data_IF_592362159794
#
_entry.id   IF_592362159794
#
_cell.length_a   1.000
_cell.length_b   1.000
_cell.length_c   1.000
_cell.angle_alpha   90.00
_cell.angle_beta   90.00
_cell.angle_gamma   90.00
#
_symmetry.space_group_name_H-M   'P 1'
#
loop_
_entity.id
_entity.type
_entity.pdbx_description
1 polymer ?
#
# COMPACT_ATOMS: atom_id res chain seq x y z
N UNK A 1 -19.67 61.36 36.00
CA UNK A 1 -20.12 60.05 36.59
C UNK A 1 -19.63 58.72 35.68
N UNK A 2 -18.58 58.33 35.89
CA UNK A 2 -18.21 56.91 35.13
C UNK A 2 -19.10 55.78 36.00
N UNK A 3 -19.49 54.76 35.41
CA UNK A 3 -20.13 53.38 36.16
C UNK A 3 -19.07 52.50 34.90
N UNK A 4 -18.37 51.34 35.85
CA UNK A 4 -17.73 50.40 34.97
C UNK A 4 -18.77 49.18 34.58
N UNK A 5 -18.51 48.52 33.68
CA UNK A 5 -19.27 46.85 33.63
C UNK A 5 -17.85 46.48 33.00
N UNK A 6 -17.57 45.26 34.12
CA UNK A 6 -16.81 44.45 34.63
C UNK A 6 -17.57 43.39 34.80
N UNK A 7 -18.27 42.18 34.09
CA UNK A 7 -18.75 41.51 34.11
C UNK A 7 -18.72 40.16 33.12
N UNK A 8 -17.99 40.57 31.67
CA UNK A 8 -18.35 39.79 30.45
C UNK A 8 -17.33 38.74 30.60
N UNK A 9 -15.87 39.05 31.18
CA UNK A 9 -14.93 37.87 30.81
C UNK A 9 -14.85 37.04 31.55
N UNK A 10 -15.44 36.93 32.54
CA UNK A 10 -15.37 35.72 33.57
C UNK A 10 -16.01 34.36 33.23
N UNK A 11 -17.02 34.59 32.64
CA UNK A 11 -17.54 32.96 31.98
C UNK A 11 -17.05 32.50 31.04
N UNK A 12 -16.42 32.97 29.87
CA UNK A 12 -15.65 32.89 28.71
C UNK A 12 -14.53 31.92 28.95
N UNK A 13 -13.73 32.56 29.85
CA UNK A 13 -12.64 32.06 30.54
C UNK A 13 -12.42 30.78 31.36
N UNK A 14 -13.39 30.18 31.96
CA UNK A 14 -14.37 28.87 32.79
C UNK A 14 -14.30 28.43 31.99
N UNK A 15 -15.38 28.59 30.85
CA UNK A 15 -15.55 27.62 29.98
C UNK A 15 -14.59 26.84 28.72
N UNK A 16 -13.35 27.86 28.41
CA UNK A 16 -12.27 27.14 28.06
C UNK A 16 -11.64 26.28 28.77
N UNK A 17 -11.19 26.44 30.28
CA UNK A 17 -10.66 25.63 31.24
C UNK A 17 -11.21 24.17 31.12
N UNK A 18 -12.69 24.28 31.65
CA UNK A 18 -13.34 23.18 31.49
C UNK A 18 -13.24 22.52 29.94
N UNK A 19 -13.33 23.16 28.66
CA UNK A 19 -13.64 22.20 27.58
C UNK A 19 -12.20 21.64 27.87
N UNK A 20 -10.64 22.20 27.97
CA UNK A 20 -9.41 21.91 27.75
C UNK A 20 -9.46 20.54 29.32
N UNK A 21 -9.73 20.34 29.86
CA UNK A 21 -10.22 19.43 30.73
C UNK A 21 -10.67 18.04 30.16
N UNK A 22 -11.69 18.08 29.84
CA UNK A 22 -12.40 17.03 29.11
C UNK A 22 -11.63 16.05 28.13
N UNK A 23 -10.89 17.48 27.17
CA UNK A 23 -10.01 16.82 26.53
C UNK A 23 -8.56 16.48 26.72
N UNK A 24 -8.22 16.70 27.86
CA UNK A 24 -7.06 15.95 28.55
C UNK A 24 -7.61 15.15 28.91
N UNK A 25 -8.57 14.46 29.96
CA UNK A 25 -9.38 13.21 30.38
C UNK A 25 -9.71 12.16 29.40
N UNK A 26 -9.76 12.44 28.14
CA UNK A 26 -10.00 11.68 26.85
C UNK A 26 -8.49 11.16 26.49
N UNK A 27 -7.62 11.82 26.80
CA UNK A 27 -6.35 11.20 25.95
C UNK A 27 -5.43 10.18 26.77
N UNK A 28 -6.14 10.10 27.82
CA UNK A 28 -4.60 9.48 28.89
C UNK A 28 -5.30 7.74 28.90
N UNK A 29 -6.28 7.62 28.13
CA UNK A 29 -6.79 5.81 27.76
C UNK A 29 -6.64 5.85 26.39
N UNK A 30 -5.97 6.76 25.76
CA UNK A 30 -5.25 6.50 24.07
C UNK A 30 -3.75 5.91 24.50
N UNK A 31 -3.42 4.74 25.06
CA UNK A 31 -2.52 4.04 25.53
C UNK A 31 -1.95 3.73 23.55
N UNK A 32 -0.74 4.74 23.05
CA UNK A 32 -0.52 5.12 21.62
C UNK A 32 0.14 3.65 21.32
N UNK A 33 -0.74 3.11 20.54
CA UNK A 33 -0.01 1.42 19.90
C UNK A 33 1.10 1.70 18.96
N UNK A 34 2.38 1.14 19.40
CA UNK A 34 3.60 1.22 19.37
C UNK A 34 3.49 0.81 18.54
N UNK A 35 3.74 0.84 17.10
CA UNK A 35 4.13 0.05 16.00
C UNK A 35 5.20 -0.71 16.16
N UNK A 36 5.39 -2.41 16.45
CA UNK A 36 6.59 -3.02 16.65
C UNK A 36 7.96 -3.52 15.68
N UNK A 37 8.39 -2.78 15.72
CA UNK A 37 9.86 -2.38 14.82
C UNK A 37 10.12 -3.81 13.97
N UNK A 38 10.24 -4.08 13.03
CA UNK A 38 10.76 -5.41 12.68
C UNK A 38 11.80 -5.78 12.63
N UNK A 39 12.57 -6.45 13.14
CA UNK A 39 13.94 -6.60 13.27
C UNK A 39 14.99 -6.74 12.19
N UNK A 40 16.16 -5.85 12.31
CA UNK A 40 17.29 -6.03 10.80
C UNK A 40 17.44 -7.51 10.26
N UNK A 41 17.32 -8.16 10.63
CA UNK A 41 17.64 -9.72 9.91
C UNK A 41 16.43 -10.71 9.45
N UNK A 42 15.26 -10.10 9.89
CA UNK A 42 14.15 -10.59 9.56
C UNK A 42 14.04 -9.96 8.32
N UNK A 43 14.30 -8.49 8.02
CA UNK A 43 14.23 -7.46 6.89
C UNK A 43 15.25 -8.13 5.73
N UNK A 44 16.48 -8.62 6.38
CA UNK A 44 16.98 -9.09 5.37
C UNK A 44 16.63 -10.62 4.84
N UNK A 45 16.32 -11.30 6.13
CA UNK A 45 15.92 -12.93 4.92
C UNK A 45 14.32 -12.60 3.93
N UNK A 46 13.73 -11.66 4.44
CA UNK A 46 12.35 -11.07 3.61
C UNK A 46 13.17 -10.59 1.98
N UNK A 47 14.28 -9.76 2.09
CA UNK A 47 14.63 -9.76 0.52
C UNK A 47 15.63 -11.11 0.12
N UNK A 48 15.82 -11.71 0.60
CA UNK A 48 16.57 -12.94 0.35
C UNK A 48 15.53 -14.09 -0.24
N UNK A 49 14.62 -14.14 0.88
CA UNK A 49 13.73 -14.79 0.26
C UNK A 49 13.01 -14.96 -0.39
N UNK A 50 12.70 -13.14 -1.22
CA UNK A 50 11.76 -12.82 -2.34
C UNK A 50 13.23 -12.35 -3.45
N UNK A 51 14.12 -12.33 -3.59
CA UNK A 51 14.67 -11.85 -4.48
C UNK A 51 16.40 -12.78 -4.69
N UNK A 52 16.45 -13.35 -3.72
CA UNK A 52 17.80 -13.99 -3.60
C UNK A 52 18.78 -12.88 -3.42
N UNK A 53 20.38 -13.22 -3.79
CA UNK A 53 21.02 -12.24 -3.76
C UNK A 53 21.31 -11.28 -4.61
N UNK A 54 20.25 -10.55 -4.69
CA UNK A 54 19.89 -9.16 -5.72
C UNK A 54 20.72 -8.16 -4.87
N UNK A 55 21.38 -6.97 -5.50
CA UNK A 55 21.08 -5.75 -4.71
C UNK A 55 20.24 -4.76 -5.29
N UNK A 56 19.72 -5.06 -6.54
CA UNK A 56 18.39 -4.25 -6.75
C UNK A 56 17.57 -5.43 -7.69
N UNK A 57 15.80 -5.29 -7.37
CA UNK A 57 14.74 -5.62 -8.06
C UNK A 57 13.92 -4.72 -8.01
N UNK A 58 12.82 -5.24 -8.86
CA UNK A 58 11.29 -4.07 -8.46
C UNK A 58 10.81 -4.41 -7.12
N UNK A 59 9.68 -3.66 -7.10
CA UNK A 59 8.83 -3.69 -6.01
C UNK A 59 8.13 -4.59 -6.24
N UNK A 60 7.51 -5.33 -5.09
CA UNK A 60 7.33 -7.03 -4.61
C UNK A 60 5.40 -6.64 -5.54
N UNK A 61 4.60 -5.43 -5.79
CA UNK A 61 3.91 -4.78 -6.10
C UNK A 61 3.75 -5.45 -7.77
N UNK A 62 2.75 -5.65 -8.22
CA UNK A 62 3.25 -6.36 -9.49
C UNK A 62 2.73 -4.61 -10.53
N UNK A 63 1.97 -3.80 -10.62
CA UNK A 63 1.92 -2.92 -11.37
C UNK A 63 2.85 -1.73 -11.17
N UNK A 64 3.96 -1.67 -9.95
CA UNK A 64 4.73 -0.79 -9.75
C UNK A 64 6.18 -0.73 -10.28
N UNK A 65 6.42 0.11 -10.96
CA UNK A 65 7.78 -0.04 -11.38
C UNK A 65 8.73 1.21 -11.10
N UNK A 66 8.82 0.73 -9.47
CA UNK A 66 9.88 1.83 -9.01
C UNK A 66 10.76 0.66 -8.49
N UNK A 67 12.18 0.94 -8.14
CA UNK A 67 13.07 0.21 -8.40
C UNK A 67 13.30 0.01 -6.46
N UNK A 68 13.78 -0.77 -6.04
CA UNK A 68 14.08 -0.89 -4.49
C UNK A 68 15.38 -1.25 -4.69
N UNK A 69 16.26 -1.30 -3.45
CA UNK A 69 17.24 -2.44 -3.37
C UNK A 69 17.29 -2.48 -1.51
N UNK A 70 18.57 -3.47 -1.43
CA UNK A 70 18.63 -4.33 0.06
C UNK A 70 18.83 -3.72 0.99
N UNK A 71 19.19 -1.81 0.56
CA UNK A 71 19.20 -0.95 2.12
C UNK A 71 18.17 -0.18 2.39
N UNK A 72 17.65 0.23 1.23
CA UNK A 72 16.62 1.08 0.85
C UNK A 72 14.94 0.00 0.16
N UNK A 73 14.07 -0.41 1.23
CA UNK A 73 13.12 -1.14 0.64
C UNK A 73 12.39 -0.92 2.28
N UNK A 74 10.89 -1.39 1.99
CA UNK A 74 9.92 -1.17 3.02
C UNK A 74 9.44 -2.77 3.15
N UNK A 75 9.54 -3.20 4.44
CA UNK A 75 8.63 -4.54 5.06
C UNK A 75 7.30 -4.43 4.78
N UNK A 76 6.48 -4.75 4.08
CA UNK A 76 4.81 -5.14 3.73
C UNK A 76 4.46 -5.65 4.79
N UNK A 77 3.03 -5.91 5.29
CA UNK A 77 2.44 -7.24 5.42
C UNK A 77 1.74 -7.66 3.80
N UNK A 78 1.55 -8.49 3.58
CA UNK A 78 0.54 -9.36 2.40
C UNK A 78 -0.59 -9.30 3.17
N UNK A 79 -1.10 -9.71 4.51
CA UNK A 79 -2.01 -9.49 5.18
C UNK A 79 -1.77 -8.77 6.16
N UNK A 80 -2.86 -7.67 6.22
CA UNK A 80 -2.33 -6.61 7.41
C UNK A 80 -2.76 -7.06 8.70
N UNK A 81 -1.73 -6.66 9.91
CA UNK A 81 -2.04 -6.66 11.66
C UNK A 81 -3.58 -6.66 11.98
N UNK A 82 -4.22 -5.47 11.39
CA UNK A 82 -5.35 -4.91 11.91
C UNK A 82 -6.35 -7.07 11.11
N UNK A 83 -5.82 -7.05 9.93
CA UNK A 83 -6.63 -7.97 9.67
C UNK A 83 -6.23 -9.25 10.18
N UNK A 84 -5.36 -9.74 10.90
CA UNK A 84 -4.90 -10.90 11.31
C UNK A 84 -3.78 -11.50 10.78
N UNK A 85 -2.85 -10.94 10.37
CA UNK A 85 -1.54 -10.98 9.80
C UNK A 85 -0.59 -10.99 10.93
N UNK A 86 0.29 -11.80 10.44
CA UNK A 86 1.30 -11.88 11.38
C UNK A 86 2.45 -11.21 11.31
N UNK A 87 3.92 -11.28 11.72
CA UNK A 87 5.01 -10.84 11.42
C UNK A 87 5.96 -12.26 11.24
N UNK A 88 5.28 -12.99 10.81
CA UNK A 88 5.95 -14.60 9.93
C UNK A 88 6.62 -14.18 8.40
N UNK A 89 7.60 -14.58 8.52
CA UNK A 89 8.42 -13.99 7.16
C UNK A 89 7.78 -14.19 5.58
N UNK A 90 6.91 -15.50 5.49
CA UNK A 90 5.57 -15.89 4.42
C UNK A 90 4.89 -14.65 4.06
N UNK A 91 4.42 -13.99 5.65
CA UNK A 91 3.54 -12.79 5.65
C UNK A 91 4.32 -11.68 4.99
N UNK A 92 5.52 -11.48 5.02
CA UNK A 92 6.11 -10.39 4.83
C UNK A 92 6.72 -10.16 3.28
N UNK A 93 6.19 -9.05 2.72
CA UNK A 93 7.30 -8.53 1.07
C UNK A 93 8.05 -7.55 1.20
N UNK A 94 8.83 -7.78 0.26
CA UNK A 94 9.86 -6.18 -0.02
C UNK A 94 9.12 -5.63 -0.72
N UNK A 95 8.49 -4.18 -0.54
CA UNK A 95 7.63 -2.98 -1.45
C UNK A 95 8.56 -2.15 -1.06
N UNK A 96 8.60 -1.27 -2.43
CA UNK A 96 8.82 0.44 -1.83
C UNK A 96 8.30 1.52 -1.04
N UNK A 97 8.88 2.25 -0.27
CA UNK A 97 7.74 3.33 0.73
C UNK A 97 6.66 3.93 0.00
N UNK A 98 6.32 4.07 -1.41
CA UNK A 98 5.29 4.76 -1.72
C UNK A 98 3.80 3.92 -1.79
N UNK A 99 4.56 2.49 -2.20
CA UNK A 99 3.07 1.11 -2.18
C UNK A 99 3.03 1.24 -0.67
N UNK A 100 3.95 1.00 0.47
CA UNK A 100 3.74 0.75 1.65
C UNK A 100 2.88 2.02 2.49
N UNK A 101 3.18 3.15 2.00
CA UNK A 101 2.05 4.26 2.64
C UNK A 101 0.60 4.43 1.86
N UNK A 102 0.67 4.25 0.25
CA UNK A 102 -0.27 4.06 -0.41
C UNK A 102 -1.40 3.01 0.22
N UNK A 103 -0.80 1.98 0.25
CA UNK A 103 -2.00 0.47 0.82
C UNK A 103 -2.20 0.77 2.27
N UNK A 104 -1.60 1.32 2.98
CA UNK A 104 -2.01 1.28 4.47
C UNK A 104 -2.08 0.10 5.43
N UNK A 105 -2.74 0.26 6.16
CA UNK A 105 -3.62 -1.06 6.92
C UNK A 105 -4.68 -1.81 6.18
N UNK A 106 -5.67 -1.53 5.08
CA UNK A 106 -7.10 -1.73 4.63
C UNK A 106 -6.62 -2.14 3.56
N UNK A 107 -5.48 -2.88 2.79
CA UNK A 107 -5.86 -3.81 1.87
C UNK A 107 -4.73 -4.96 2.07
N UNK A 108 -5.13 -6.07 1.84
CA UNK A 108 -3.61 -7.05 1.63
C UNK A 108 -3.28 -7.01 0.29
N UNK A 109 -1.98 -7.20 -0.03
CA UNK A 109 -1.47 -7.13 -1.23
C UNK A 109 -2.14 -7.46 -2.17
N UNK A 110 -2.56 -8.96 -2.12
CA UNK A 110 -3.60 -9.37 -3.15
C UNK A 110 -4.56 -8.42 -3.46
N UNK A 111 -5.28 -7.73 -2.67
CA UNK A 111 -6.52 -7.16 -3.13
C UNK A 111 -5.53 -5.83 -3.63
N UNK A 112 -5.05 -5.07 -3.59
CA UNK A 112 -4.40 -3.94 -3.69
C UNK A 112 -3.82 -4.04 -5.08
N UNK A 113 -2.80 -5.35 -5.67
CA UNK A 113 -2.90 -5.78 -6.61
C UNK A 113 -3.88 -5.79 -7.70
N UNK A 114 -4.74 -6.18 -7.46
CA UNK A 114 -5.55 -6.45 -8.11
C UNK A 114 -6.82 -5.10 -8.35
N UNK A 115 -7.07 -3.95 -7.56
CA UNK A 115 -7.86 -2.81 -7.49
C UNK A 115 -6.96 -1.88 -8.77
N UNK A 116 -5.69 -1.66 -9.16
CA UNK A 116 -4.95 -1.37 -10.01
C UNK A 116 -4.88 -2.42 -11.42
N UNK A 117 -4.76 -3.39 -11.40
CA UNK A 117 -4.49 -3.92 -12.47
C UNK A 117 -5.70 -3.95 -13.24
N UNK A 118 -6.82 -3.81 -12.67
CA UNK A 118 -8.37 -4.46 -13.20
C UNK A 118 -8.35 -2.49 -14.21
N UNK A 119 -7.62 -1.34 -13.73
CA UNK A 119 -7.85 -0.25 -14.16
C UNK A 119 -7.19 -0.32 -15.72
N UNK A 120 -5.78 -1.11 -16.02
CA UNK A 120 -4.92 -0.87 -16.72
C UNK A 120 -5.32 -1.62 -18.06
N UNK A 121 -6.43 -2.69 -17.51
CA UNK A 121 -6.86 -3.66 -18.82
C UNK A 121 -8.42 -2.80 -19.78
N UNK A 122 -9.28 -2.43 -18.46
CA UNK A 122 -10.10 -1.59 -18.97
C UNK A 122 -9.63 -0.75 -20.71
N UNK A 123 -9.10 0.01 -20.07
CA UNK A 123 -8.15 0.59 -21.65
C UNK A 123 -7.99 0.11 -23.15
N UNK A 124 -7.13 -1.01 -22.37
CA UNK A 124 -6.62 -2.07 -23.95
C UNK A 124 -8.10 -2.31 -24.58
N UNK A 125 -8.78 -3.07 -23.73
CA UNK A 125 -9.88 -4.04 -23.81
C UNK A 125 -11.32 -3.13 -24.90
N UNK A 126 -11.52 -1.77 -24.45
CA UNK A 126 -12.07 -1.35 -24.97
C UNK A 126 -11.60 -0.25 -26.74
N UNK A 127 -10.01 -0.48 -26.58
CA UNK A 127 -9.38 -0.03 -28.01
C UNK A 127 -9.70 -1.35 -29.10
N UNK A 128 -9.72 -2.34 -28.30
CA UNK A 128 -9.93 -3.70 -29.13
C UNK A 128 -10.96 -3.97 -29.86
N UNK A 129 -12.22 -3.66 -28.80
CA UNK A 129 -13.16 -4.00 -29.28
C UNK A 129 -14.00 -2.68 -30.56
N UNK A 130 -13.22 -1.85 -30.27
CA UNK A 130 -13.49 -1.23 -31.41
C UNK A 130 -13.07 -1.13 -32.70
N UNK A 131 -11.91 -1.60 -32.57
CA UNK A 131 -10.90 -2.42 -33.90
C UNK A 131 -11.38 -3.39 -34.64
N UNK A 132 -12.34 -4.43 -33.60
CA UNK A 132 -13.42 -5.76 -34.41
C UNK A 132 -14.48 -4.76 -35.01
N UNK A 133 -14.72 -4.00 -34.73
CA UNK A 133 -15.91 -3.59 -35.16
C UNK A 133 -15.66 -3.02 -36.45
N UNK A 134 -14.49 -2.48 -37.16
CA UNK A 134 -13.48 -2.22 -38.15
C UNK A 134 -13.47 -3.78 -39.31
N UNK A 135 -13.32 -4.63 -38.90
CA UNK A 135 -13.21 -5.80 -39.18
C UNK A 135 -11.60 -6.60 -39.63
N UNK A 136 -10.89 -5.44 -39.13
CA UNK A 136 -9.29 -5.83 -39.11
C UNK A 136 -8.41 -6.45 -38.13
N UNK A 137 -8.86 -7.19 -37.13
CA UNK A 137 -8.43 -7.74 -36.35
C UNK A 137 -8.34 -9.69 -36.52
N UNK A 138 -9.28 -10.28 -37.21
CA UNK A 138 -9.31 -11.28 -36.74
C UNK A 138 -7.99 -12.16 -36.72
N UNK A 139 -6.67 -11.85 -37.70
CA UNK A 139 -5.78 -12.71 -37.89
C UNK A 139 -4.40 -12.29 -36.41
N UNK A 140 -4.72 -11.13 -35.90
CA UNK A 140 -3.82 -10.39 -35.29
C UNK A 140 -3.86 -10.99 -33.80
N UNK A 141 -5.11 -11.75 -33.14
CA UNK A 141 -5.45 -11.83 -31.98
C UNK A 141 -4.90 -12.80 -31.56
N UNK A 142 -4.78 -14.24 -32.72
CA UNK A 142 -4.10 -15.50 -32.69
C UNK A 142 -2.76 -15.42 -33.29
N UNK A 143 -2.31 -14.44 -33.45
CA UNK A 143 -0.59 -14.29 -33.22
C UNK A 143 0.31 -14.01 -31.98
N UNK A 144 -0.56 -13.00 -30.93
CA UNK A 144 -0.30 -12.49 -29.82
C UNK A 144 -0.25 -13.51 -28.46
N UNK A 145 -1.46 -14.36 -29.17
CA UNK A 145 -1.74 -15.58 -27.70
C UNK A 145 -0.70 -16.83 -28.18
N UNK A 146 -0.36 -16.71 -29.08
CA UNK A 146 0.98 -17.69 -29.27
C UNK A 146 1.96 -17.50 -28.87
N UNK A 147 2.65 -16.40 -29.05
CA UNK A 147 3.85 -15.22 -28.50
C UNK A 147 3.72 -15.49 -27.34
N UNK A 148 2.63 -15.59 -26.70
CA UNK A 148 2.43 -15.54 -24.95
C UNK A 148 2.45 -16.79 -24.22
N UNK A 149 1.97 -17.87 -25.04
CA UNK A 149 2.56 -18.94 -24.74
C UNK A 149 3.95 -19.17 -24.55
N UNK A 150 4.40 -19.32 -25.94
CA UNK A 150 5.61 -19.04 -26.05
C UNK A 150 6.70 -18.74 -24.58
N UNK A 151 6.10 -17.40 -24.54
CA UNK A 151 7.16 -16.45 -23.56
C UNK A 151 7.27 -17.21 -21.90
N UNK A 152 6.18 -17.64 -21.68
CA UNK A 152 5.91 -18.31 -20.10
C UNK A 152 6.45 -19.66 -20.21
N UNK A 153 6.61 -20.72 -21.39
CA UNK A 153 7.25 -21.52 -20.81
C UNK A 153 8.87 -21.58 -20.95
N UNK A 154 9.42 -20.49 -21.92
CA UNK A 154 11.01 -20.36 -21.56
C UNK A 154 11.52 -19.48 -20.12
N UNK A 155 10.03 -18.97 -19.25
CA UNK A 155 10.56 -18.22 -18.18
C UNK A 155 10.33 -19.83 -17.13
N UNK A 156 9.67 -20.55 -17.37
CA UNK A 156 9.72 -21.93 -16.31
C UNK A 156 10.78 -22.75 -16.52
N UNK A 157 11.34 -22.56 -16.92
CA UNK A 157 12.49 -23.69 -17.97
C UNK A 157 14.36 -23.04 -17.48
N UNK A 158 13.84 -22.47 -16.92
CA UNK A 158 15.16 -21.38 -16.22
C UNK A 158 15.38 -21.30 -14.69
#
# INVERSE_FOLDING_TARGET
MKTKTKSSNNRSYKRKEHDKRLLSSSNNDMKSYQKKKIPKKVKEEVWVSNFGYKYTSKCYINWCSNKINVFNFHVGHDIPECKGGTDNINNLKPICDRCNLSMGSQNTIQEWNQKYTKKRNCYCFSFLTSLIKIGVVSSIICFNNQIYEIYNNYTLSS
#
